data_IF_747754460662
#
_entry.id   IF_747754460662
#
_cell.length_a   1.000
_cell.length_b   1.000
_cell.length_c   1.000
_cell.angle_alpha   90.00
_cell.angle_beta   90.00
_cell.angle_gamma   90.00
#
_symmetry.space_group_name_H-M   'P 1'
#
loop_
_entity.id
_entity.type
_entity.pdbx_description
1 polymer ?
#
# COMPACT_ATOMS: atom_id res chain seq x y z
N UNK A 1 4.48 -16.41 12.43
CA UNK A 1 3.53 -15.51 13.04
C UNK A 1 1.93 -15.93 12.86
N UNK A 2 1.03 -15.44 13.66
CA UNK A 2 -0.25 -16.21 13.09
C UNK A 2 -1.11 -14.65 13.00
N UNK A 3 -1.57 -14.16 11.76
CA UNK A 3 -2.46 -12.98 11.92
C UNK A 3 -3.79 -13.84 11.74
N UNK A 4 -5.17 -13.36 12.36
CA UNK A 4 -6.24 -13.14 12.07
C UNK A 4 -6.67 -13.07 9.85
N UNK A 5 -6.97 -14.01 9.29
CA UNK A 5 -7.82 -13.49 8.17
C UNK A 5 -8.47 -12.30 8.41
N UNK A 6 -8.41 -11.71 6.90
CA UNK A 6 -8.73 -9.96 6.66
C UNK A 6 -8.74 -8.94 7.25
N UNK A 7 -7.21 -9.70 7.62
CA UNK A 7 -5.86 -8.14 8.03
C UNK A 7 -5.68 -7.52 6.23
N UNK A 8 -5.30 -6.30 6.95
CA UNK A 8 -4.13 -6.16 5.50
C UNK A 8 -3.14 -6.80 5.29
N UNK A 9 -2.22 -6.86 4.16
CA UNK A 9 -1.19 -7.09 4.26
C UNK A 9 -0.33 -6.34 3.04
N UNK A 10 0.38 -5.59 3.46
CA UNK A 10 0.45 -4.84 2.07
C UNK A 10 1.78 -5.29 1.39
N UNK A 11 1.37 -4.78 -0.09
CA UNK A 11 2.32 -4.69 -1.05
C UNK A 11 3.19 -3.82 -1.45
N UNK A 12 4.95 -3.29 -0.78
CA UNK A 12 5.76 -2.78 -0.91
C UNK A 12 6.10 -2.53 -2.28
N UNK A 13 5.87 -1.19 -2.53
CA UNK A 13 5.77 -1.24 -3.90
C UNK A 13 6.83 0.08 -4.23
N UNK A 14 8.28 -0.01 -4.31
CA UNK A 14 9.20 0.86 -4.14
C UNK A 14 10.48 0.30 -4.87
N UNK A 15 11.00 1.34 -5.19
CA UNK A 15 12.64 0.84 -5.41
C UNK A 15 12.55 0.64 -7.17
N UNK A 16 12.14 0.17 -7.70
CA UNK A 16 11.61 -0.58 -9.64
C UNK A 16 12.44 0.27 -10.26
N UNK A 17 13.63 -0.45 -11.02
CA UNK A 17 14.60 -0.36 -11.62
C UNK A 17 13.28 0.44 -13.05
N UNK A 18 14.21 1.60 -13.90
CA UNK A 18 13.98 2.20 -14.81
C UNK A 18 14.09 1.52 -16.23
N UNK A 19 14.57 -0.01 -15.81
CA UNK A 19 14.44 -1.07 -16.96
C UNK A 19 13.53 -2.09 -17.16
N UNK A 20 12.50 -1.79 -16.08
CA UNK A 20 11.44 -2.72 -15.73
C UNK A 20 10.01 -2.34 -16.64
N UNK A 21 9.51 -2.63 -17.53
CA UNK A 21 8.13 -1.91 -18.08
C UNK A 21 7.47 -2.14 -16.83
N UNK A 22 6.49 -0.86 -16.63
CA UNK A 22 4.92 -0.79 -16.06
C UNK A 22 4.20 -1.71 -16.85
N UNK A 23 4.20 -2.68 -17.63
CA UNK A 23 3.37 -3.71 -17.80
C UNK A 23 4.01 -5.01 -16.76
N UNK A 24 4.85 -5.06 -16.84
CA UNK A 24 5.60 -6.24 -15.81
C UNK A 24 5.31 -5.98 -14.65
N UNK A 25 5.87 -4.45 -14.07
CA UNK A 25 5.10 -4.21 -12.67
C UNK A 25 3.82 -4.32 -12.52
N UNK A 26 2.47 -4.07 -13.48
CA UNK A 26 1.31 -4.28 -13.41
C UNK A 26 0.93 -5.65 -12.87
N UNK A 27 1.27 -6.70 -13.93
CA UNK A 27 1.85 -8.17 -13.99
C UNK A 27 2.13 -8.61 -12.35
N UNK A 28 3.31 -8.15 -11.99
CA UNK A 28 3.80 -8.66 -10.64
C UNK A 28 2.97 -8.24 -9.26
N UNK A 29 2.39 -6.92 -9.51
CA UNK A 29 1.37 -6.63 -8.76
C UNK A 29 -0.03 -7.52 -8.36
N UNK A 30 -0.66 -8.05 -9.73
CA UNK A 30 -2.26 -8.35 -9.88
C UNK A 30 -1.40 -9.84 -9.14
N UNK A 31 -0.38 -10.77 -9.68
CA UNK A 31 -0.14 -12.03 -8.97
C UNK A 31 0.16 -11.71 -7.47
N UNK A 32 0.87 -11.19 -6.77
CA UNK A 32 1.00 -10.36 -5.57
C UNK A 32 -0.74 -10.66 -4.93
N UNK A 33 -1.34 -9.62 -5.48
CA UNK A 33 -2.96 -9.90 -5.13
C UNK A 33 -3.34 -10.91 -5.36
N UNK A 34 -3.24 -11.83 -5.93
CA UNK A 34 -4.10 -13.12 -5.81
C UNK A 34 -3.63 -14.24 -4.96
N UNK A 35 -2.61 -14.14 -4.92
CA UNK A 35 -1.81 -14.64 -3.82
C UNK A 35 -2.38 -14.64 -2.35
N UNK A 36 -2.03 -13.12 -2.06
CA UNK A 36 -2.75 -12.79 -0.64
C UNK A 36 -4.26 -12.74 -0.50
N UNK A 37 -4.92 -12.49 -1.21
CA UNK A 37 -6.17 -12.82 -1.38
C UNK A 37 -6.67 -13.68 -1.47
N UNK A 38 -6.03 -15.43 -1.91
CA UNK A 38 -6.19 -16.87 -1.86
C UNK A 38 -6.04 -16.96 -0.22
N UNK A 39 -4.93 -16.30 0.22
CA UNK A 39 -5.01 -16.96 1.53
C UNK A 39 -5.70 -16.37 2.46
N UNK A 40 -6.65 -15.53 1.91
CA UNK A 40 -7.89 -15.00 3.45
C UNK A 40 -7.50 -13.51 3.57
N UNK A 41 -6.21 -12.88 3.14
CA UNK A 41 -5.85 -11.50 3.62
C UNK A 41 -6.59 -10.91 2.97
N UNK A 42 -6.66 -9.18 2.89
CA UNK A 42 -6.71 -7.84 2.27
C UNK A 42 -5.75 -7.43 1.65
N UNK A 43 -5.53 -7.59 0.59
CA UNK A 43 -4.28 -7.04 -0.28
C UNK A 43 -4.71 -5.58 -0.12
N UNK A 44 -3.72 -4.68 0.81
CA UNK A 44 -3.35 -3.37 -0.19
C UNK A 44 -1.98 -2.87 -0.66
N UNK A 45 -1.44 -1.97 -1.29
CA UNK A 45 -0.36 -1.38 -1.46
C UNK A 45 -0.11 -0.35 -1.05
N UNK A 46 1.50 -0.14 -0.91
CA UNK A 46 2.00 1.10 -0.39
C UNK A 46 2.56 1.34 -1.83
N UNK A 47 2.85 2.80 -1.87
CA UNK A 47 3.07 3.42 -3.05
C UNK A 47 4.03 4.27 -2.60
N UNK A 48 5.40 3.60 -2.88
CA UNK A 48 6.86 4.17 -2.63
C UNK A 48 7.62 4.77 -3.11
N UNK A 49 8.62 5.15 -3.38
CA UNK A 49 9.74 6.19 -4.17
C UNK A 49 9.61 5.38 -5.34
N UNK A 50 9.82 5.65 -6.82
CA UNK A 50 10.04 5.00 -8.09
C UNK A 50 9.06 3.79 -8.26
N UNK A 51 7.88 3.92 -7.71
CA UNK A 51 6.66 2.71 -8.26
C UNK A 51 6.56 2.43 -9.53
N UNK A 52 6.83 4.00 -10.45
CA UNK A 52 6.72 3.84 -11.65
C UNK A 52 5.68 4.28 -12.44
N UNK A 53 4.16 3.36 -11.54
CA UNK A 53 3.17 3.29 -12.45
C UNK A 53 2.46 4.78 -11.71
N UNK A 54 2.08 5.06 -13.02
CA UNK A 54 0.99 6.62 -12.42
C UNK A 54 -0.56 6.48 -12.02
N UNK A 55 -1.21 7.31 -11.86
CA UNK A 55 -2.38 7.02 -10.32
C UNK A 55 -3.69 6.40 -11.50
N UNK A 56 -3.43 6.27 -12.49
CA UNK A 56 -4.48 5.16 -13.29
C UNK A 56 -4.69 4.10 -13.25
N UNK A 57 -2.50 3.66 -13.69
CA UNK A 57 -2.39 2.27 -13.67
C UNK A 57 -2.28 1.62 -12.37
N UNK A 58 -2.14 2.50 -11.35
CA UNK A 58 -2.27 2.31 -9.62
C UNK A 58 -3.62 2.02 -8.91
N UNK A 59 -4.70 2.68 -9.74
CA UNK A 59 -6.08 2.72 -9.87
C UNK A 59 -6.79 1.05 -10.50
N UNK A 60 -6.21 1.15 -11.80
CA UNK A 60 -6.96 -0.01 -12.49
C UNK A 60 -6.20 -1.34 -12.16
N UNK A 61 -5.36 -1.00 -11.15
CA UNK A 61 -4.75 -2.81 -10.13
C UNK A 61 -6.06 -3.17 -9.32
N UNK A 62 -6.09 -4.34 -9.08
CA UNK A 62 -6.98 -5.03 -7.90
C UNK A 62 -7.23 -4.71 -6.71
N UNK A 63 -6.11 -3.88 -6.61
CA UNK A 63 -6.45 -3.15 -5.14
C UNK A 63 -7.03 -2.29 -4.87
N UNK A 64 -7.91 -2.25 -3.54
CA UNK A 64 -8.73 -1.51 -2.93
C UNK A 64 -8.15 -0.47 -1.34
N UNK A 65 -6.68 -0.93 -0.96
CA UNK A 65 -6.51 -0.45 0.19
C UNK A 65 -5.03 0.37 -0.20
N UNK A 66 -4.94 1.70 -0.47
CA UNK A 66 -3.78 2.28 -0.88
C UNK A 66 -3.04 2.55 0.62
N UNK A 67 -1.51 2.84 0.57
CA UNK A 67 -0.93 3.75 1.40
C UNK A 67 0.20 4.44 0.89
N UNK A 68 0.46 5.90 1.35
CA UNK A 68 1.17 6.72 1.25
C UNK A 68 2.34 6.76 1.26
N UNK A 69 3.53 6.71 0.53
CA UNK A 69 5.08 6.99 1.76
C UNK A 69 5.19 8.14 2.06
N UNK A 70 6.28 8.35 2.76
CA UNK A 70 6.70 9.69 3.03
C UNK A 70 6.57 10.53 1.95
N UNK A 71 7.76 9.62 0.29
CA UNK A 71 7.98 9.90 -0.91
C UNK A 71 7.07 10.61 -1.63
N UNK A 72 7.56 11.79 -3.03
CA UNK A 72 6.63 11.89 -3.91
C UNK A 72 6.37 10.72 -4.53
N UNK A 73 4.68 11.08 -4.33
CA UNK A 73 4.57 9.85 -5.37
C UNK A 73 2.80 9.85 -5.89
N UNK A 74 2.45 9.23 -7.36
CA UNK A 74 1.18 9.82 -7.39
C UNK A 74 0.09 9.72 -6.68
N UNK A 75 -0.53 11.09 -7.34
CA UNK A 75 -2.11 10.86 -6.15
C UNK A 75 -3.09 10.25 -6.08
N UNK A 76 -3.91 9.75 -5.58
CA UNK A 76 -4.80 8.67 -5.48
C UNK A 76 -5.94 8.85 -6.61
N UNK A 77 -6.59 7.97 -7.73
CA UNK A 77 -7.17 8.18 -8.56
C UNK A 77 -8.51 8.63 -8.12
N UNK A 78 -9.85 7.84 -8.07
CA UNK A 78 -10.99 7.66 -7.43
C UNK A 78 -10.75 7.22 -6.09
N UNK A 79 -10.51 6.26 -5.38
CA UNK A 79 -9.66 6.26 -4.07
C UNK A 79 -8.29 6.83 -3.54
N UNK A 80 -8.55 7.79 -2.54
CA UNK A 80 -7.78 8.16 -1.78
C UNK A 80 -7.03 7.14 -0.74
N UNK A 81 -5.77 7.81 -0.55
CA UNK A 81 -4.82 6.63 0.15
C UNK A 81 -5.84 6.64 1.95
N UNK A 82 -5.45 5.41 2.52
CA UNK A 82 -5.98 5.20 4.07
C UNK A 82 -5.23 5.26 4.90
N UNK A 83 -3.86 4.95 4.45
CA UNK A 83 -2.91 5.79 5.38
C UNK A 83 -1.56 6.53 4.59
N UNK A 84 -0.71 7.04 5.43
CA UNK A 84 0.25 8.30 5.19
C UNK A 84 0.80 8.18 6.10
N UNK A 85 2.36 7.29 5.36
CA UNK A 85 3.67 7.86 6.00
C UNK A 85 4.36 9.18 6.31
N UNK A 86 4.92 9.37 7.43
CA UNK A 86 5.86 10.93 7.90
C UNK A 86 6.72 10.29 8.64
N UNK A 87 7.92 10.89 8.10
CA UNK A 87 9.27 10.67 9.06
C UNK A 87 9.44 11.46 9.81
N UNK A 88 9.55 10.68 11.27
CA UNK A 88 9.84 10.84 12.48
C UNK A 88 11.35 11.49 12.75
N UNK A 89 11.71 12.19 12.84
CA UNK A 89 12.94 12.94 12.80
C UNK A 89 14.41 12.13 14.50
N UNK A 90 13.12 12.31 15.75
CA UNK A 90 13.73 11.73 16.97
C UNK A 90 13.40 10.29 16.88
N UNK A 91 14.78 9.68 17.45
CA UNK A 91 14.14 7.90 17.50
C UNK A 91 13.04 7.98 18.86
N UNK A 92 12.47 6.99 18.74
CA UNK A 92 11.67 6.67 20.18
C UNK A 92 12.11 5.60 20.98
N UNK A 93 12.84 5.97 21.91
CA UNK A 93 13.82 4.92 22.92
C UNK A 93 14.62 4.34 22.09
N UNK A 94 15.22 5.79 21.25
CA UNK A 94 16.79 4.94 20.58
C UNK A 94 16.49 4.10 19.58
N UNK A 95 15.22 4.37 19.13
CA UNK A 95 15.02 3.49 17.34
C UNK A 95 14.08 4.38 16.75
N UNK A 96 14.63 4.39 15.63
CA UNK A 96 13.56 5.07 14.53
C UNK A 96 12.58 4.75 13.82
N UNK A 97 11.75 5.53 13.61
CA UNK A 97 10.46 4.81 13.50
C UNK A 97 9.59 6.13 12.28
N UNK A 98 9.16 5.37 11.97
CA UNK A 98 7.90 6.40 10.89
C UNK A 98 6.31 6.31 11.17
N UNK A 99 6.03 7.65 11.16
CA UNK A 99 4.43 7.68 11.56
C UNK A 99 3.95 7.41 10.99
N UNK A 100 3.03 6.58 10.91
CA UNK A 100 1.54 6.11 9.66
C UNK A 100 0.12 7.00 10.18
N UNK A 101 -0.57 7.90 9.30
CA UNK A 101 -1.86 8.24 9.86
C UNK A 101 -2.76 8.04 8.93
N UNK A 102 -4.02 7.14 9.45
CA UNK A 102 -4.96 6.33 8.87
C UNK A 102 -6.52 7.59 8.54
N UNK A 103 -6.35 7.06 7.44
CA UNK A 103 -8.01 7.95 7.18
C UNK A 103 -9.05 7.12 6.09
N UNK A 104 -10.16 7.55 6.30
CA UNK A 104 -11.14 7.30 5.26
C UNK A 104 -11.45 7.27 4.37
N UNK A 105 -10.88 6.58 3.14
CA UNK A 105 -10.86 6.60 1.49
C UNK A 105 -12.21 7.53 1.16
N UNK A 106 -12.19 8.05 0.06
CA UNK A 106 -13.07 8.34 -0.60
C UNK A 106 -14.27 7.66 -1.02
N UNK A 107 -13.90 6.09 -0.72
CA UNK A 107 -15.38 4.92 -1.11
C UNK A 107 -15.53 4.59 0.58
N UNK A 108 -15.17 5.18 1.33
CA UNK A 108 -15.46 4.69 2.89
C UNK A 108 -14.84 3.85 3.13
N UNK A 109 -13.48 3.49 2.82
CA UNK A 109 -12.62 2.60 3.21
C UNK A 109 -11.50 2.64 3.93
N UNK A 110 -11.33 1.69 5.04
CA UNK A 110 -9.97 2.16 6.15
C UNK A 110 -9.58 0.86 6.41
N UNK A 111 -7.90 1.28 6.54
CA UNK A 111 -7.04 0.10 7.10
C UNK A 111 -8.07 -0.83 8.05
N UNK A 112 -7.66 -2.39 8.05
CA UNK A 112 -8.08 -3.02 8.75
C UNK A 112 -7.03 -4.33 9.21
N UNK A 113 -6.92 -3.92 10.40
CA UNK A 113 -5.35 -4.22 11.37
C UNK A 113 -6.29 -5.49 12.45
N UNK A 114 -7.29 -5.10 12.70
CA UNK A 114 -8.36 -6.36 13.83
C UNK A 114 -9.67 -6.35 13.34
N UNK A 115 -9.93 -7.15 13.13
CA UNK A 115 -11.31 -7.82 12.73
C UNK A 115 -12.32 -7.15 14.12
N UNK A 116 -13.36 -6.42 13.86
CA UNK A 116 -14.38 -6.05 15.12
C UNK A 116 -15.30 -7.53 15.29
N UNK A 117 -15.06 -8.12 16.17
CA UNK A 117 -16.08 -8.86 16.49
C UNK A 117 -17.41 -8.85 16.54
#
# INVERSE_FOLDING_TARGET
MGFPGKVNVWLDLEGISSEVSAEAVIQYCTNWYNAIAGAGYLPGLYVGANSILNSQQLYDLPFQHYWHSESTVPPGAVRSYKMVQYYVAEPVNGIGIDQDITYIDNDGGVPQWLILS
#
